data_IF_196457417080
#
_entry.id   IF_196457417080
#
_cell.length_a   1.000
_cell.length_b   1.000
_cell.length_c   1.000
_cell.angle_alpha   90.00
_cell.angle_beta   90.00
_cell.angle_gamma   90.00
#
_symmetry.space_group_name_H-M   'P 1'
#
loop_
_entity.id
_entity.type
_entity.pdbx_description
1 polymer ?
#
# COMPACT_ATOMS: atom_id res chain seq x y z
N UNK A 1 -1.44 -9.97 -6.96
CA UNK A 1 -0.75 -11.09 -8.56
C UNK A 1 0.42 -10.75 -8.27
N UNK A 2 1.35 -11.79 -8.41
CA UNK A 2 2.70 -12.23 -7.91
C UNK A 2 3.62 -11.04 -8.70
N UNK A 3 3.41 -10.02 -9.99
CA UNK A 3 4.41 -9.67 -10.52
C UNK A 3 3.91 -8.30 -9.30
N UNK A 4 2.59 -7.81 -8.82
CA UNK A 4 2.53 -6.57 -8.50
C UNK A 4 3.43 -6.69 -6.84
N UNK A 5 3.73 -7.72 -6.27
CA UNK A 5 4.21 -7.58 -5.09
C UNK A 5 5.22 -6.65 -4.66
N UNK A 6 5.95 -6.77 -5.62
CA UNK A 6 7.79 -5.67 -5.84
C UNK A 6 7.06 -4.42 -5.51
N UNK A 7 6.39 -3.82 -6.54
CA UNK A 7 6.02 -2.53 -6.93
C UNK A 7 4.88 -1.69 -5.44
N UNK A 8 3.95 -3.08 -5.22
CA UNK A 8 3.19 -2.29 -4.02
C UNK A 8 3.95 -2.19 -2.67
N UNK A 9 5.56 -3.34 -2.45
CA UNK A 9 5.81 -2.65 -1.40
C UNK A 9 6.95 -2.04 -1.57
N UNK A 10 7.31 -1.50 -2.97
CA UNK A 10 8.18 -0.20 -3.11
C UNK A 10 7.31 0.95 -2.56
N UNK A 11 5.91 0.77 -3.03
CA UNK A 11 5.19 2.33 -3.02
C UNK A 11 4.96 2.34 -1.50
N UNK A 12 4.43 1.38 -0.70
CA UNK A 12 4.42 1.53 0.53
C UNK A 12 5.76 1.97 1.49
N UNK A 13 6.64 1.08 1.25
CA UNK A 13 7.81 1.67 1.62
C UNK A 13 8.42 3.26 1.42
N UNK A 14 7.77 3.69 0.02
CA UNK A 14 7.85 5.08 -0.06
C UNK A 14 7.19 5.88 0.97
N UNK A 15 5.66 5.70 0.48
CA UNK A 15 5.19 6.37 1.43
C UNK A 15 4.92 6.74 2.93
N UNK A 16 5.61 5.29 3.77
CA UNK A 16 6.28 5.38 4.67
C UNK A 16 7.33 6.44 5.07
N UNK A 17 8.71 6.27 4.22
CA UNK A 17 9.53 7.22 4.32
C UNK A 17 9.30 8.88 3.88
N UNK A 18 8.54 8.71 3.06
CA UNK A 18 8.44 10.50 2.82
C UNK A 18 7.40 10.98 3.48
N UNK A 19 6.46 10.46 4.07
CA UNK A 19 5.08 10.84 4.41
C UNK A 19 4.08 10.61 3.58
N UNK A 20 4.20 10.81 2.39
CA UNK A 20 3.26 10.89 1.18
C UNK A 20 2.54 10.00 1.51
N UNK A 21 1.12 10.41 0.97
CA UNK A 21 0.11 9.45 0.81
C UNK A 21 0.71 8.63 0.17
N UNK A 22 -0.06 7.17 -0.06
CA UNK A 22 0.13 6.20 -0.57
C UNK A 22 -0.92 6.53 -1.80
N UNK A 23 -0.93 6.17 -2.72
CA UNK A 23 -2.19 5.81 -3.57
C UNK A 23 -1.65 4.97 -4.94
N UNK A 24 -2.31 3.46 -5.19
CA UNK A 24 -1.96 2.76 -6.09
C UNK A 24 -2.28 1.69 -6.41
N UNK A 25 -2.43 1.55 -7.75
CA UNK A 25 -3.57 0.12 -8.19
C UNK A 25 -2.63 -1.01 -8.59
N UNK A 26 -3.41 -1.96 -8.28
CA UNK A 26 -2.78 -3.32 -8.57
C UNK A 26 -3.48 -4.35 -8.53
N UNK A 27 -3.30 -5.69 -9.18
CA UNK A 27 -4.34 -6.76 -9.76
C UNK A 27 -4.37 -7.96 -8.27
N UNK A 28 -5.22 -8.56 -8.14
CA UNK A 28 -5.54 -9.49 -7.01
C UNK A 28 -6.16 -10.42 -7.87
N UNK A 29 -5.43 -11.87 -7.69
CA UNK A 29 -6.04 -13.18 -7.80
C UNK A 29 -7.20 -13.62 -6.74
N UNK A 30 -8.38 -13.74 -7.57
CA UNK A 30 -9.27 -14.12 -6.79
C UNK A 30 -9.34 -15.43 -6.65
N UNK A 31 -9.87 -16.54 -5.73
CA UNK A 31 -10.16 -17.79 -4.85
C UNK A 31 -10.14 -18.67 -6.69
N UNK A 32 -11.71 -17.97 -7.44
CA UNK A 32 -11.83 -18.78 -8.45
C UNK A 32 -10.90 -18.71 -9.26
N UNK A 33 -9.81 -17.66 -9.69
CA UNK A 33 -8.21 -17.53 -10.66
C UNK A 33 -9.01 -16.11 -11.54
N UNK A 34 -9.96 -15.60 -10.93
CA UNK A 34 -9.86 -14.34 -12.02
C UNK A 34 -9.28 -13.53 -11.07
N UNK A 35 -8.57 -12.59 -12.33
CA UNK A 35 -7.88 -11.10 -12.06
C UNK A 35 -8.54 -9.84 -11.93
N UNK A 36 -8.61 -9.20 -10.87
CA UNK A 36 -9.58 -7.76 -10.24
C UNK A 36 -8.07 -6.87 -10.02
N UNK A 37 -8.82 -5.79 -10.57
CA UNK A 37 -7.92 -4.32 -10.07
C UNK A 37 -8.27 -3.95 -8.50
N UNK A 38 -7.91 -3.55 -8.08
CA UNK A 38 -8.12 -3.06 -6.23
C UNK A 38 -7.28 -1.60 -6.66
N UNK A 39 -7.68 -0.69 -5.85
CA UNK A 39 -6.80 0.50 -5.36
C UNK A 39 -6.81 0.53 -3.96
N UNK A 40 -5.45 0.79 -3.54
CA UNK A 40 -5.14 1.14 -1.82
C UNK A 40 -4.78 2.83 -2.16
N UNK A 41 -5.41 3.52 -0.79
CA UNK A 41 -5.17 4.27 -0.48
C UNK A 41 -5.21 4.90 0.95
N UNK A 42 -4.42 4.99 1.71
CA UNK A 42 -3.39 5.28 2.75
C UNK A 42 -2.46 5.94 3.14
N UNK A 43 -2.34 6.58 4.47
CA UNK A 43 -0.95 7.33 4.90
C UNK A 43 -0.42 6.69 6.12
N UNK A 44 0.87 6.70 6.42
CA UNK A 44 1.56 6.70 7.66
C UNK A 44 1.24 7.50 9.04
N UNK A 45 0.75 7.08 10.19
CA UNK A 45 0.23 7.76 11.25
C UNK A 45 1.44 8.21 11.99
N UNK A 46 2.24 8.94 12.47
CA UNK A 46 3.74 9.13 13.42
C UNK A 46 3.50 9.20 14.49
N UNK A 47 4.44 9.11 15.68
CA UNK A 47 4.38 10.03 17.38
C UNK A 47 4.72 11.00 16.64
N UNK A 48 4.90 12.12 17.99
CA UNK A 48 5.17 13.27 17.92
C UNK A 48 7.21 13.06 17.86
N UNK A 49 7.40 12.11 18.08
CA UNK A 49 8.31 11.78 18.08
C UNK A 49 9.24 11.68 16.36
N UNK A 50 8.34 11.34 15.87
CA UNK A 50 8.58 10.81 14.37
C UNK A 50 8.87 9.56 13.30
N UNK A 51 8.62 8.98 14.57
CA UNK A 51 8.24 7.57 14.30
C UNK A 51 7.61 7.08 14.12
N UNK A 52 6.76 6.42 12.83
CA UNK A 52 6.05 5.60 11.99
C UNK A 52 5.26 4.56 12.90
N UNK A 53 4.24 5.26 13.66
CA UNK A 53 3.03 3.82 14.78
C UNK A 53 2.69 3.14 13.94
N UNK A 54 1.79 3.40 12.28
CA UNK A 54 0.85 2.91 11.99
C UNK A 54 0.51 3.05 10.80
N UNK A 55 0.60 2.03 9.66
CA UNK A 55 -0.33 2.67 8.13
C UNK A 55 -1.78 2.31 8.24
N UNK A 56 -2.42 3.66 7.86
CA UNK A 56 -3.98 3.49 7.73
C UNK A 56 -4.77 3.74 6.58
N UNK A 57 -5.51 3.08 6.13
CA UNK A 57 -5.59 2.90 4.49
C UNK A 57 -7.31 1.72 4.05
N UNK A 58 -7.42 1.90 2.89
CA UNK A 58 -8.54 1.47 2.41
C UNK A 58 -8.54 0.63 0.84
N UNK A 59 -8.70 -0.65 1.08
CA UNK A 59 -8.67 -1.16 -0.34
C UNK A 59 -9.79 -1.59 -0.73
#
# INVERSE_FOLDING_TARGET
>A
HPDDRGPVREALAQAIRTGSPLEHEFRVVWPDGEVRWLQSRGSAVYDPDGTAMRFVGTT
#
